data_IF_859385755668
#
_entry.id   IF_859385755668
#
_cell.length_a   1.000
_cell.length_b   1.000
_cell.length_c   1.000
_cell.angle_alpha   90.00
_cell.angle_beta   90.00
_cell.angle_gamma   90.00
#
_symmetry.space_group_name_H-M   'P 1'
#
loop_
_entity.id
_entity.type
_entity.pdbx_description
1 polymer ?
#
# COMPACT_ATOMS: atom_id res chain seq x y z
N UNK A 1 55.57 20.86 18.37
CA UNK A 1 55.53 19.38 17.47
C UNK A 1 54.15 20.43 16.94
N UNK A 2 54.36 20.93 15.92
CA UNK A 2 54.74 20.91 14.90
C UNK A 2 53.45 20.12 14.08
N UNK A 3 53.09 20.66 12.25
CA UNK A 3 53.74 22.12 11.40
C UNK A 3 52.18 21.90 10.55
N UNK A 4 51.96 23.28 10.03
CA UNK A 4 51.16 23.30 8.69
C UNK A 4 52.33 23.14 7.69
N UNK A 5 51.58 22.79 6.33
CA UNK A 5 51.29 23.72 5.35
C UNK A 5 50.50 23.07 4.33
N UNK A 6 50.21 23.98 3.67
CA UNK A 6 49.48 24.45 2.63
C UNK A 6 49.38 23.33 0.81
N UNK A 7 48.70 23.64 0.49
CA UNK A 7 48.55 23.95 -1.40
C UNK A 7 49.43 22.73 -2.39
N UNK A 8 48.26 21.46 -2.90
CA UNK A 8 49.33 21.25 -4.21
C UNK A 8 48.38 20.62 -5.13
N UNK A 9 48.17 22.37 -6.03
CA UNK A 9 47.73 21.43 -7.71
C UNK A 9 48.31 20.24 -8.52
N UNK A 10 47.53 19.86 -9.18
CA UNK A 10 48.34 19.15 -10.31
C UNK A 10 47.11 18.43 -11.46
N UNK A 11 47.21 18.77 -12.72
CA UNK A 11 46.56 17.18 -14.12
C UNK A 11 47.61 16.76 -13.96
N UNK A 12 46.50 15.37 -13.62
CA UNK A 12 46.97 14.47 -14.88
C UNK A 12 46.06 13.77 -15.27
N UNK A 13 45.46 14.44 -16.41
CA UNK A 13 44.88 13.65 -17.50
C UNK A 13 45.72 12.14 -18.03
N UNK A 14 45.33 10.95 -17.35
CA UNK A 14 45.89 9.80 -18.10
C UNK A 14 45.14 9.06 -19.26
N UNK A 15 45.57 9.51 -20.50
CA UNK A 15 44.66 8.83 -21.93
C UNK A 15 45.20 7.54 -21.67
N UNK A 16 43.77 6.30 -22.27
CA UNK A 16 44.22 5.40 -22.52
C UNK A 16 43.10 5.15 -23.67
N UNK A 17 43.84 5.02 -24.93
CA UNK A 17 43.21 5.00 -26.31
C UNK A 17 43.63 3.65 -26.46
N UNK A 18 42.25 3.41 -26.46
CA UNK A 18 42.03 2.16 -27.82
C UNK A 18 41.58 2.54 -29.20
N UNK A 19 42.17 2.35 -30.23
CA UNK A 19 41.82 2.27 -31.59
C UNK A 19 41.16 1.21 -32.10
N UNK A 20 39.79 0.58 -32.63
CA UNK A 20 39.07 -0.46 -33.17
C UNK A 20 37.83 0.36 -33.96
N UNK A 21 38.24 0.63 -35.26
CA UNK A 21 37.39 0.20 -36.27
C UNK A 21 36.21 1.01 -36.41
N UNK A 22 36.22 1.75 -37.07
CA UNK A 22 34.48 2.03 -38.39
C UNK A 22 33.66 1.96 -37.56
N UNK A 23 33.04 3.56 -37.76
CA UNK A 23 31.34 3.79 -37.56
C UNK A 23 30.82 4.26 -36.43
N UNK A 24 31.18 5.27 -35.85
CA UNK A 24 30.66 5.80 -34.75
C UNK A 24 30.08 6.96 -35.74
N UNK A 25 28.42 7.03 -35.35
CA UNK A 25 27.60 8.71 -35.42
C UNK A 25 27.88 8.78 -34.27
N UNK A 26 28.65 10.32 -34.01
CA UNK A 26 29.36 10.62 -33.18
C UNK A 26 27.64 12.01 -32.26
N UNK A 27 27.09 11.42 -31.15
CA UNK A 27 25.95 12.23 -30.22
C UNK A 27 26.54 13.70 -30.41
N UNK A 28 25.86 15.05 -30.76
CA UNK A 28 26.23 15.92 -30.49
C UNK A 28 25.80 16.36 -29.06
N UNK A 29 26.45 16.75 -28.58
CA UNK A 29 26.67 16.68 -26.59
C UNK A 29 26.81 18.31 -26.61
N UNK A 30 25.84 19.15 -26.24
CA UNK A 30 25.85 20.07 -25.86
C UNK A 30 26.48 20.76 -25.03
N UNK A 31 27.65 21.75 -24.87
CA UNK A 31 28.59 21.84 -23.53
C UNK A 31 27.77 22.19 -22.52
N UNK A 32 28.08 22.07 -21.13
CA UNK A 32 27.45 21.87 -19.87
C UNK A 32 27.42 23.35 -19.03
N UNK A 33 27.17 24.35 -19.89
CA UNK A 33 27.26 25.46 -19.60
C UNK A 33 25.72 26.64 -19.39
N UNK A 34 24.77 25.89 -19.82
CA UNK A 34 23.46 26.43 -20.16
C UNK A 34 22.34 25.42 -19.09
N UNK A 35 22.91 25.02 -17.85
CA UNK A 35 21.56 24.14 -17.45
C UNK A 35 20.38 25.45 -16.55
N UNK A 36 19.15 25.40 -17.27
CA UNK A 36 17.75 26.27 -16.41
C UNK A 36 17.27 25.02 -15.84
N UNK A 37 17.48 24.61 -14.12
CA UNK A 37 16.43 23.68 -13.84
C UNK A 37 15.14 24.15 -14.48
N UNK A 38 14.64 23.10 -14.81
CA UNK A 38 13.10 23.19 -15.57
C UNK A 38 12.97 22.52 -16.78
N UNK A 39 13.79 22.39 -17.45
CA UNK A 39 13.55 21.00 -18.51
C UNK A 39 13.79 19.88 -18.74
N UNK A 40 12.35 19.19 -18.51
CA UNK A 40 12.83 17.46 -18.45
C UNK A 40 13.76 17.37 -20.22
N UNK A 41 13.97 16.23 -20.04
CA UNK A 41 15.16 15.91 -21.06
C UNK A 41 13.58 14.83 -22.35
N UNK A 42 13.92 15.89 -23.36
CA UNK A 42 13.38 15.03 -24.72
C UNK A 42 13.77 14.03 -24.99
N UNK A 43 13.40 12.48 -25.05
CA UNK A 43 13.44 11.43 -25.95
C UNK A 43 14.04 11.69 -27.41
N UNK A 44 15.96 11.98 -28.04
CA UNK A 44 15.87 12.07 -29.00
C UNK A 44 17.33 11.00 -29.50
N UNK A 45 16.60 10.06 -30.70
CA UNK A 45 17.12 9.08 -31.31
C UNK A 45 17.29 8.98 -32.57
N UNK A 46 18.72 9.40 -32.92
CA UNK A 46 19.39 9.57 -34.43
C UNK A 46 17.88 10.44 -35.25
N UNK A 47 17.94 12.05 -34.28
CA UNK A 47 17.55 13.07 -35.01
C UNK A 47 16.16 12.78 -35.08
N UNK A 48 15.49 11.88 -34.13
CA UNK A 48 14.01 11.78 -34.10
C UNK A 48 13.61 11.53 -32.45
N UNK A 49 12.67 12.30 -32.22
CA UNK A 49 12.21 12.96 -30.99
C UNK A 49 10.91 11.52 -30.87
N UNK A 50 11.24 11.00 -29.71
CA UNK A 50 10.09 10.13 -29.23
C UNK A 50 9.14 10.27 -28.42
N UNK A 51 8.17 10.21 -28.48
CA UNK A 51 7.38 10.68 -27.53
C UNK A 51 5.97 9.45 -27.03
N UNK A 52 5.84 9.85 -25.70
CA UNK A 52 5.71 8.50 -24.48
C UNK A 52 4.40 8.86 -23.88
N UNK A 53 3.41 7.55 -23.64
CA UNK A 53 1.81 8.12 -23.43
C UNK A 53 2.24 7.26 -22.36
N UNK A 54 1.53 7.69 -20.98
CA UNK A 54 1.58 6.66 -19.53
C UNK A 54 0.45 6.88 -19.47
N UNK A 55 -0.39 5.62 -19.25
CA UNK A 55 -1.79 4.95 -19.49
C UNK A 55 -1.86 4.00 -17.90
N UNK A 56 -2.96 4.56 -16.93
CA UNK A 56 -3.44 4.29 -15.87
C UNK A 56 -4.71 3.56 -15.31
N UNK A 57 -5.11 2.39 -15.69
CA UNK A 57 -5.98 2.13 -14.96
C UNK A 57 -6.89 2.50 -13.59
N UNK A 58 -7.32 2.42 -13.31
CA UNK A 58 -7.92 2.82 -11.85
C UNK A 58 -9.14 2.89 -11.09
N UNK A 59 -9.40 1.97 -10.37
CA UNK A 59 -10.57 1.86 -9.91
C UNK A 59 -10.55 1.66 -8.41
N UNK A 60 -11.16 2.27 -7.53
CA UNK A 60 -11.14 2.63 -6.03
C UNK A 60 -9.43 2.95 -5.66
N UNK A 61 -8.89 3.67 -5.81
CA UNK A 61 -6.94 3.53 -6.01
C UNK A 61 -7.17 5.10 -5.28
N UNK A 62 -7.72 6.11 -3.99
CA UNK A 62 -7.65 7.05 -3.81
C UNK A 62 -6.25 7.32 -3.16
N UNK A 63 -6.13 6.36 -2.30
CA UNK A 63 -4.94 6.61 -1.43
C UNK A 63 -3.16 6.18 -2.19
N UNK A 64 -3.19 5.71 -3.14
CA UNK A 64 -2.13 4.80 -4.12
C UNK A 64 -2.32 5.97 -5.70
N UNK A 65 -3.13 6.27 -6.11
CA UNK A 65 -3.15 7.09 -7.29
C UNK A 65 -2.18 8.04 -7.13
N UNK A 66 -2.55 8.89 -6.27
CA UNK A 66 -1.43 10.27 -6.17
C UNK A 66 -0.15 9.84 -5.95
N UNK A 67 0.69 9.14 -5.14
CA UNK A 67 1.64 8.90 -5.60
C UNK A 67 2.29 8.39 -6.44
N UNK A 68 1.89 7.43 -7.52
CA UNK A 68 1.86 7.11 -8.74
C UNK A 68 2.19 8.14 -9.89
N UNK A 69 0.86 9.11 -9.67
CA UNK A 69 1.01 10.41 -10.51
C UNK A 69 2.45 11.24 -10.09
N UNK A 70 2.78 11.01 -8.93
CA UNK A 70 3.65 11.72 -8.18
C UNK A 70 4.83 11.56 -9.21
N UNK A 71 5.17 10.40 -9.22
CA UNK A 71 6.25 9.56 -9.46
C UNK A 71 6.71 9.75 -10.95
N UNK A 72 5.15 9.40 -11.56
CA UNK A 72 5.50 9.95 -13.09
C UNK A 72 5.49 11.47 -13.74
N UNK A 73 5.48 12.43 -12.84
CA UNK A 73 5.50 13.58 -12.86
C UNK A 73 7.00 14.03 -12.33
N UNK A 74 7.37 13.24 -11.38
CA UNK A 74 9.35 13.37 -11.36
C UNK A 74 10.20 12.49 -12.75
N UNK A 75 9.75 12.32 -13.59
CA UNK A 75 10.53 11.76 -14.65
C UNK A 75 11.53 12.23 -14.96
N UNK A 76 12.49 11.88 -14.98
CA UNK A 76 13.76 12.60 -15.59
C UNK A 76 13.91 12.75 -17.05
N UNK A 77 12.58 12.40 -17.93
CA UNK A 77 12.65 12.81 -19.26
C UNK A 77 10.97 12.72 -19.22
N UNK A 78 10.73 13.99 -20.53
CA UNK A 78 9.28 13.99 -20.63
C UNK A 78 8.45 13.08 -20.85
N UNK A 79 7.01 12.76 -20.43
CA UNK A 79 5.94 12.05 -20.27
C UNK A 79 5.47 13.06 -21.14
N UNK A 80 4.93 12.97 -22.27
CA UNK A 80 4.02 13.82 -23.00
C UNK A 80 2.38 13.56 -23.07
N UNK A 81 1.92 12.96 -22.08
CA UNK A 81 0.59 12.92 -21.76
C UNK A 81 0.67 11.58 -20.26
N UNK A 82 -0.67 11.86 -19.79
CA UNK A 82 -0.59 11.11 -18.77
C UNK A 82 -2.24 10.83 -18.96
N UNK A 83 -2.75 9.69 -19.06
CA UNK A 83 -4.01 9.33 -19.03
C UNK A 83 -4.35 7.89 -17.45
N UNK A 84 -5.41 8.66 -16.88
CA UNK A 84 -6.11 7.64 -15.89
C UNK A 84 -7.39 7.30 -16.46
N UNK A 85 -7.55 5.93 -16.95
CA UNK A 85 -9.02 5.58 -16.94
C UNK A 85 -9.19 4.98 -16.30
N UNK A 86 -10.93 5.59 -15.29
CA UNK A 86 -11.18 5.46 -14.39
C UNK A 86 -12.76 4.03 -14.64
N UNK A 87 -12.39 3.41 -13.82
CA UNK A 87 -13.45 2.18 -14.30
C UNK A 87 -14.34 2.08 -13.12
N UNK A 88 -15.00 3.80 -13.04
CA UNK A 88 -16.04 3.99 -11.67
C UNK A 88 -15.73 4.05 -10.42
N UNK A 89 -14.73 4.32 -9.94
CA UNK A 89 -14.42 4.48 -8.80
C UNK A 89 -15.19 5.40 -8.08
N UNK A 90 -16.08 5.04 -7.03
CA UNK A 90 -16.72 5.49 -5.83
C UNK A 90 -16.55 6.03 -4.85
N UNK A 91 -14.72 6.23 -4.75
CA UNK A 91 -14.07 6.68 -3.62
C UNK A 91 -13.16 8.19 -4.19
N UNK A 92 -12.14 8.82 -3.60
CA UNK A 92 -11.66 10.12 -4.26
C UNK A 92 -10.73 10.23 -5.18
N UNK A 93 -10.68 8.49 -6.32
CA UNK A 93 -9.54 8.38 -6.87
C UNK A 93 -9.72 9.44 -8.02
N UNK A 94 -10.73 9.63 -8.84
CA UNK A 94 -10.93 10.81 -9.53
C UNK A 94 -10.39 12.42 -9.24
N UNK A 95 -11.11 12.68 -8.40
CA UNK A 95 -10.60 13.72 -7.43
C UNK A 95 -8.97 14.09 -6.88
N UNK A 96 -8.60 12.52 -6.74
CA UNK A 96 -7.18 13.03 -6.13
C UNK A 96 -6.37 13.16 -7.83
N UNK A 97 -6.77 12.57 -9.04
CA UNK A 97 -5.81 12.52 -10.30
C UNK A 97 -6.17 13.56 -11.12
N UNK A 98 -7.44 14.77 -11.16
CA UNK A 98 -7.54 15.94 -11.49
C UNK A 98 -6.92 16.89 -10.87
N UNK A 99 -6.19 16.74 -10.04
CA UNK A 99 -5.38 17.69 -8.91
C UNK A 99 -3.98 17.81 -9.86
N UNK A 100 -3.72 16.74 -10.53
CA UNK A 100 -1.98 16.76 -11.29
C UNK A 100 -2.46 17.62 -13.05
N UNK A 101 -1.78 18.60 -12.72
CA UNK A 101 -2.08 19.40 -14.43
C UNK A 101 -2.32 18.82 -15.85
N UNK A 102 -0.80 16.93 -15.71
CA UNK A 102 -0.61 16.86 -16.98
C UNK A 102 -1.45 15.36 -16.85
N UNK A 103 -2.55 15.29 -16.32
CA UNK A 103 -3.38 14.28 -16.20
C UNK A 103 -4.78 14.86 -16.94
N UNK A 104 -4.74 13.49 -18.12
CA UNK A 104 -6.47 13.42 -18.58
C UNK A 104 -7.10 12.38 -17.66
N UNK A 105 -8.29 12.63 -17.35
CA UNK A 105 -9.25 11.15 -16.49
C UNK A 105 -10.04 10.86 -17.72
N UNK A 106 -10.37 9.64 -17.97
CA UNK A 106 -11.59 9.20 -19.19
C UNK A 106 -12.31 8.43 -18.20
N UNK A 107 -13.14 8.24 -18.04
CA UNK A 107 -14.21 7.40 -17.50
C UNK A 107 -14.44 5.96 -18.54
N UNK A 108 -14.36 4.66 -17.92
CA UNK A 108 -14.93 3.51 -18.94
C UNK A 108 -15.58 2.69 -17.13
N UNK A 109 -16.59 1.99 -18.32
CA UNK A 109 -17.01 0.72 -17.48
C UNK A 109 -15.62 -0.23 -16.81
N UNK A 110 -15.95 -1.26 -15.86
CA UNK A 110 -15.61 -2.47 -16.10
C UNK A 110 -15.47 -3.66 -16.97
N UNK A 111 -14.35 -4.16 -17.31
CA UNK A 111 -13.38 -4.70 -16.40
C UNK A 111 -12.28 -3.87 -16.60
N UNK A 112 -10.82 -3.79 -16.35
CA UNK A 112 -9.72 -3.40 -16.68
C UNK A 112 -8.97 -3.57 -17.72
N UNK A 113 -9.50 -4.65 -18.57
CA UNK A 113 -9.01 -4.66 -20.00
C UNK A 113 -10.05 -3.42 -21.03
N UNK A 114 -10.76 -2.91 -20.15
CA UNK A 114 -11.91 -2.03 -21.16
C UNK A 114 -11.09 -0.47 -20.78
N UNK A 115 -10.53 -0.58 -19.79
CA UNK A 115 -9.60 0.98 -19.32
C UNK A 115 -8.56 0.52 -19.95
N UNK A 116 -7.55 -0.37 -20.16
CA UNK A 116 -6.38 -0.33 -20.84
C UNK A 116 -6.66 -0.10 -22.60
N UNK A 117 -7.53 -0.84 -22.91
CA UNK A 117 -8.18 -0.63 -24.40
C UNK A 117 -8.36 1.11 -24.64
N UNK A 118 -9.42 1.63 -24.17
CA UNK A 118 -9.73 2.71 -24.17
C UNK A 118 -8.19 3.79 -24.09
N UNK A 119 -7.40 3.27 -23.04
CA UNK A 119 -6.24 4.01 -22.70
C UNK A 119 -5.23 3.68 -24.20
N UNK A 120 -4.94 3.03 -24.76
CA UNK A 120 -4.29 2.90 -25.97
C UNK A 120 -4.69 3.12 -27.00
N UNK A 121 -6.20 3.49 -27.23
CA UNK A 121 -6.33 4.11 -28.10
C UNK A 121 -6.61 5.53 -28.07
N UNK A 122 -6.97 5.98 -26.99
CA UNK A 122 -6.74 7.43 -26.43
C UNK A 122 -5.32 8.53 -26.59
N UNK A 123 -4.42 7.66 -26.43
CA UNK A 123 -2.97 7.52 -26.26
C UNK A 123 -2.41 8.35 -27.39
N UNK A 124 -1.31 9.00 -27.63
CA UNK A 124 -0.99 9.56 -28.95
C UNK A 124 0.81 9.40 -28.94
N UNK A 125 1.55 8.61 -27.88
CA UNK A 125 3.04 8.65 -27.55
C UNK A 125 3.27 7.57 -28.94
N UNK A 126 4.93 7.35 -29.24
CA UNK A 126 4.95 6.59 -30.27
C UNK A 126 5.41 4.94 -29.03
N UNK A 127 5.63 5.09 -27.95
CA UNK A 127 5.28 4.57 -27.03
C UNK A 127 4.30 5.02 -25.69
N UNK A 128 3.94 3.34 -25.49
CA UNK A 128 2.53 3.60 -24.36
C UNK A 128 2.96 2.81 -23.48
N UNK A 129 3.31 3.69 -22.17
CA UNK A 129 3.71 2.58 -20.76
C UNK A 129 2.18 2.64 -19.38
N UNK A 130 1.95 1.65 -19.79
CA UNK A 130 0.43 1.05 -18.95
C UNK A 130 1.60 1.00 -17.53
N UNK A 131 1.02 0.95 -16.39
CA UNK A 131 0.84 1.51 -15.14
C UNK A 131 -0.13 1.17 -13.96
N UNK A 132 -0.02 0.44 -13.23
CA UNK A 132 -1.20 -0.25 -12.20
C UNK A 132 -1.01 0.99 -11.17
N UNK A 133 -2.17 1.57 -11.09
CA UNK A 133 -2.68 2.51 -9.64
C UNK A 133 -1.50 2.01 -8.69
N UNK A 134 -0.69 1.48 -8.16
CA UNK A 134 -0.46 1.03 -7.11
C UNK A 134 1.16 0.92 -7.02
N UNK A 135 1.45 1.34 -8.25
CA UNK A 135 3.16 0.84 -8.65
C UNK A 135 3.99 2.39 -8.48
N UNK A 136 5.22 2.23 -8.02
CA UNK A 136 6.23 3.41 -7.96
C UNK A 136 7.67 3.21 -8.99
N UNK A 137 7.17 3.90 -10.31
CA UNK A 137 8.49 4.22 -10.95
C UNK A 137 9.73 4.76 -9.95
N UNK A 138 10.84 4.22 -10.19
CA UNK A 138 11.85 5.61 -10.27
C UNK A 138 12.09 6.26 -11.37
N UNK A 139 12.40 7.72 -10.57
CA UNK A 139 12.63 9.14 -11.25
C UNK A 139 13.46 8.66 -12.80
N UNK A 140 14.23 7.92 -12.88
CA UNK A 140 14.69 7.27 -14.46
C UNK A 140 13.86 6.37 -15.07
N UNK A 141 12.69 5.92 -14.46
CA UNK A 141 12.34 4.69 -15.08
C UNK A 141 12.02 4.45 -16.46
N UNK A 142 11.30 5.55 -17.44
CA UNK A 142 10.44 5.61 -18.49
C UNK A 142 11.51 5.71 -19.64
N UNK A 143 12.71 6.67 -19.00
CA UNK A 143 13.75 6.87 -19.92
C UNK A 143 14.68 5.96 -20.11
N UNK A 144 15.02 4.73 -18.93
CA UNK A 144 15.51 3.78 -19.17
C UNK A 144 15.02 2.50 -19.73
N UNK A 145 13.26 2.24 -19.40
CA UNK A 145 12.48 1.96 -19.96
C UNK A 145 13.02 1.82 -21.94
N UNK A 146 12.61 3.07 -22.57
CA UNK A 146 12.70 3.68 -24.10
C UNK A 146 13.45 3.15 -24.62
N UNK A 147 14.58 3.63 -23.58
CA UNK A 147 16.67 3.74 -24.28
C UNK A 147 16.61 1.68 -23.99
N UNK A 148 16.03 1.05 -23.39
CA UNK A 148 16.43 -0.68 -23.41
C UNK A 148 15.70 -0.54 -24.76
N UNK A 149 14.24 -0.59 -25.00
CA UNK A 149 14.13 -1.26 -25.65
C UNK A 149 13.96 -0.35 -27.03
N UNK A 150 14.38 0.45 -27.27
CA UNK A 150 15.25 1.03 -28.36
C UNK A 150 16.35 0.17 -29.40
N UNK A 151 17.48 0.14 -28.13
CA UNK A 151 18.84 -0.43 -28.31
C UNK A 151 18.42 -2.05 -28.94
N UNK A 152 17.33 -2.31 -27.91
CA UNK A 152 16.97 -4.31 -28.05
C UNK A 152 16.03 -4.54 -29.46
N UNK A 153 16.16 -3.04 -29.86
CA UNK A 153 14.75 -3.24 -31.30
C UNK A 153 13.85 -3.89 -30.58
N UNK A 154 13.17 -3.64 -29.02
CA UNK A 154 11.43 -4.38 -29.12
C UNK A 154 10.36 -3.49 -29.52
N UNK A 155 9.26 -4.35 -29.86
CA UNK A 155 7.93 -3.61 -29.95
C UNK A 155 7.27 -3.35 -28.61
N UNK A 156 7.40 -4.74 -27.77
CA UNK A 156 6.83 -4.95 -26.46
C UNK A 156 7.68 -5.01 -25.15
N UNK A 157 7.66 -4.82 -23.65
CA UNK A 157 8.37 -5.31 -22.85
C UNK A 157 7.85 -5.18 -21.38
N UNK A 158 8.13 -5.57 -20.41
CA UNK A 158 7.73 -6.12 -19.24
C UNK A 158 9.44 -5.54 -18.61
N UNK A 159 9.18 -4.97 -17.28
CA UNK A 159 10.16 -4.80 -16.29
C UNK A 159 10.73 -5.76 -15.39
N UNK A 160 11.45 -5.48 -14.49
CA UNK A 160 11.50 -6.54 -13.37
C UNK A 160 10.99 -6.06 -12.24
N UNK A 161 10.10 -6.99 -11.29
CA UNK A 161 9.23 -6.60 -10.53
C UNK A 161 10.31 -6.39 -8.87
N UNK A 162 9.87 -5.38 -8.70
CA UNK A 162 10.37 -5.75 -6.54
C UNK A 162 9.25 -5.53 -5.65
N UNK A 163 8.88 -6.05 -4.71
CA UNK A 163 7.95 -5.91 -4.08
C UNK A 163 8.06 -5.08 -3.40
N UNK A 164 7.20 -3.50 -2.65
CA UNK A 164 7.71 -2.65 -1.81
C UNK A 164 6.41 -2.21 -0.92
N UNK A 165 6.49 -1.93 -0.06
CA UNK A 165 7.35 -2.46 0.63
C UNK A 165 6.92 -4.03 1.06
N UNK A 166 7.89 -4.89 1.31
CA UNK A 166 7.75 -6.39 1.34
C UNK A 166 8.73 -7.01 2.40
N UNK A 167 8.47 -8.33 2.67
CA UNK A 167 9.24 -8.98 3.59
C UNK A 167 10.12 -10.10 2.36
N UNK A 168 11.50 -10.43 3.12
CA UNK A 168 12.39 -11.18 2.70
C UNK A 168 12.00 -12.41 1.68
N UNK A 169 10.36 -12.93 2.29
CA UNK A 169 9.93 -13.80 1.80
C UNK A 169 9.65 -13.87 0.17
N UNK A 170 8.73 -12.39 0.69
CA UNK A 170 7.75 -12.34 -0.60
C UNK A 170 9.08 -11.44 -1.63
N UNK A 171 10.01 -11.30 -1.76
CA UNK A 171 11.29 -10.25 -2.43
C UNK A 171 12.05 -11.80 -2.68
N UNK A 172 11.80 -13.01 -2.38
CA UNK A 172 12.32 -14.05 -2.85
C UNK A 172 11.75 -14.60 -4.21
N UNK A 173 10.17 -14.74 -3.76
CA UNK A 173 9.55 -15.20 -4.88
C UNK A 173 9.25 -13.89 -5.83
N UNK A 174 9.36 -13.06 -6.04
CA UNK A 174 9.70 -12.27 -6.98
C UNK A 174 10.61 -12.46 -7.73
N UNK A 175 12.09 -12.27 -6.71
CA UNK A 175 13.14 -12.66 -7.57
C UNK A 175 13.05 -14.20 -8.23
N UNK A 176 12.34 -14.97 -7.97
CA UNK A 176 12.24 -16.16 -8.80
C UNK A 176 11.35 -16.08 -10.10
N UNK A 177 10.29 -15.38 -9.84
CA UNK A 177 9.37 -14.28 -10.98
C UNK A 177 10.06 -14.41 -12.16
N UNK A 178 11.01 -13.00 -11.69
CA UNK A 178 11.91 -12.34 -12.86
C UNK A 178 12.58 -12.89 -13.55
N UNK A 179 13.49 -14.43 -12.95
CA UNK A 179 14.43 -15.02 -13.60
C UNK A 179 13.83 -16.02 -14.29
N UNK A 180 12.02 -16.87 -13.69
CA UNK A 180 11.56 -17.60 -14.87
C UNK A 180 11.02 -16.66 -15.91
N UNK A 181 10.71 -15.15 -16.17
CA UNK A 181 10.02 -15.18 -17.17
C UNK A 181 11.34 -14.23 -17.91
N UNK A 182 12.34 -13.82 -17.60
CA UNK A 182 13.30 -14.01 -18.64
C UNK A 182 13.75 -15.22 -19.25
N UNK A 183 14.42 -16.52 -18.71
CA UNK A 183 14.63 -17.30 -19.16
C UNK A 183 13.91 -17.91 -20.11
N UNK A 184 12.10 -17.89 -20.07
CA UNK A 184 11.18 -18.11 -20.79
C UNK A 184 11.12 -16.98 -21.77
N UNK A 185 11.23 -16.10 -21.73
CA UNK A 185 10.72 -14.95 -22.37
C UNK A 185 10.74 -15.21 -24.01
N UNK A 186 11.49 -15.97 -24.65
CA UNK A 186 11.51 -16.29 -26.62
C UNK A 186 10.86 -17.53 -26.52
N UNK A 187 10.41 -18.46 -25.76
CA UNK A 187 9.31 -19.40 -26.06
C UNK A 187 7.71 -18.91 -25.42
N UNK A 188 7.97 -18.44 -24.06
CA UNK A 188 6.83 -18.62 -23.45
C UNK A 188 6.86 -16.93 -22.97
N UNK A 189 6.67 -15.74 -23.56
CA UNK A 189 6.44 -14.04 -23.40
C UNK A 189 5.54 -14.04 -22.30
N UNK A 190 5.95 -13.84 -20.89
CA UNK A 190 5.06 -13.48 -19.86
C UNK A 190 6.15 -11.97 -18.94
N UNK A 191 4.99 -11.25 -18.65
CA UNK A 191 4.86 -10.78 -17.44
C UNK A 191 3.91 -10.13 -16.51
N UNK A 192 3.72 -9.33 -15.63
CA UNK A 192 2.49 -8.96 -14.94
C UNK A 192 2.11 -7.60 -15.44
N UNK A 193 1.04 -7.12 -15.84
CA UNK A 193 -0.16 -5.92 -15.82
C UNK A 193 0.20 -5.10 -15.24
N UNK A 194 0.77 -4.95 -14.04
CA UNK A 194 1.80 -3.98 -13.08
C UNK A 194 2.38 -2.93 -13.92
N UNK A 195 2.90 -3.46 -15.15
CA UNK A 195 3.82 -2.58 -16.54
C UNK A 195 3.87 -3.50 -17.62
N UNK A 196 3.52 -2.53 -18.23
CA UNK A 196 3.27 -3.14 -19.88
C UNK A 196 4.42 -1.97 -20.82
N UNK A 197 5.29 -1.86 -21.50
CA UNK A 197 5.52 -1.05 -21.95
C UNK A 197 6.09 -1.58 -23.80
N UNK A 198 4.98 -0.94 -24.64
CA UNK A 198 4.76 -1.64 -25.72
C UNK A 198 4.63 0.05 -26.95
N UNK A 199 5.04 -0.34 -28.05
CA UNK A 199 4.75 0.55 -29.36
C UNK A 199 3.42 0.60 -29.77
N UNK A 200 2.83 1.82 -29.72
CA UNK A 200 1.29 1.72 -29.57
C UNK A 200 0.60 1.92 -30.99
N UNK A 201 1.51 1.69 -32.38
CA UNK A 201 0.70 0.96 -33.64
C UNK A 201 1.26 0.01 -33.83
N UNK A 202 1.89 -0.83 -33.38
CA UNK A 202 2.02 -2.19 -32.84
C UNK A 202 1.01 -2.88 -32.18
N UNK A 203 0.36 -2.42 -31.19
CA UNK A 203 -0.35 -2.91 -29.85
C UNK A 203 -2.09 -2.86 -30.80
N UNK A 204 -1.76 -1.37 -31.20
CA UNK A 204 -3.03 -1.05 -32.37
C UNK A 204 -3.60 -1.74 -33.34
N UNK A 205 -2.41 -2.60 -34.24
CA UNK A 205 -2.58 -3.12 -35.34
C UNK A 205 -2.45 -4.78 -35.00
N UNK A 206 -1.92 -5.08 -33.59
CA UNK A 206 -2.33 -6.07 -32.93
C UNK A 206 -3.77 -6.75 -32.46
N UNK A 207 -4.87 -5.48 -32.53
CA UNK A 207 -6.20 -5.50 -32.11
C UNK A 207 -5.96 -4.90 -30.91
N UNK A 208 -5.04 -4.64 -30.05
CA UNK A 208 -5.41 -3.77 -28.45
C UNK A 208 -5.47 -4.70 -27.78
N UNK A 209 -6.74 -4.23 -26.05
CA UNK A 209 -6.37 -5.35 -25.24
C UNK A 209 -7.87 -6.50 -25.19
N UNK A 210 -7.99 -7.30 -24.62
CA UNK A 210 -9.51 -7.59 -24.67
C UNK A 210 -10.38 -7.33 -23.56
N UNK A 211 -11.72 -7.03 -23.65
CA UNK A 211 -12.67 -6.75 -21.96
C UNK A 211 -13.67 -8.25 -22.08
N UNK A 212 -13.39 -9.10 -23.05
CA UNK A 212 -13.86 -10.40 -22.42
C UNK A 212 -13.04 -11.28 -21.70
N UNK A 213 -12.06 -10.98 -21.02
CA UNK A 213 -10.33 -11.77 -20.21
C UNK A 213 -10.26 -10.99 -18.76
N UNK A 214 -10.76 -11.70 -17.94
CA UNK A 214 -9.90 -11.61 -16.51
C UNK A 214 -8.46 -10.96 -16.54
N UNK A 215 -7.66 -12.05 -17.18
CA UNK A 215 -6.09 -12.20 -17.33
C UNK A 215 -5.82 -11.93 -18.68
N UNK A 216 -6.38 -10.16 -19.17
CA UNK A 216 -5.91 -9.44 -20.45
C UNK A 216 -4.66 -9.16 -20.61
N UNK A 217 -3.96 -8.99 -19.35
CA UNK A 217 -2.60 -8.62 -19.87
C UNK A 217 -1.52 -9.60 -20.23
N UNK A 218 -1.64 -11.13 -19.73
CA UNK A 218 -0.87 -11.87 -20.00
C UNK A 218 -1.28 -12.67 -21.27
N UNK A 219 -2.88 -12.24 -21.86
CA UNK A 219 -3.13 -12.53 -23.08
C UNK A 219 -2.46 -11.94 -24.22
N UNK A 220 -2.57 -10.26 -23.57
CA UNK A 220 -1.99 -9.30 -24.35
C UNK A 220 -0.28 -9.76 -24.69
N UNK A 221 -0.08 -9.49 -23.35
CA UNK A 221 1.78 -9.66 -23.58
C UNK A 221 2.06 -11.06 -24.63
N UNK A 222 1.41 -12.45 -23.82
CA UNK A 222 1.82 -13.50 -25.20
C UNK A 222 1.55 -13.32 -26.83
N UNK A 223 0.57 -12.81 -27.38
CA UNK A 223 -0.66 -12.92 -28.38
C UNK A 223 1.05 -11.39 -28.84
N UNK A 224 1.25 -10.51 -28.33
CA UNK A 224 1.81 -9.69 -29.20
C UNK A 224 3.63 -9.79 -28.99
N UNK A 225 4.06 -10.65 -28.02
CA UNK A 225 5.14 -11.12 -28.06
C UNK A 225 5.18 -12.73 -28.58
N UNK A 226 4.21 -13.03 -29.32
CA UNK A 226 4.79 -14.18 -30.57
C UNK A 226 4.89 -13.38 -31.63
N UNK A 227 3.99 -12.36 -31.85
CA UNK A 227 3.94 -11.41 -33.11
C UNK A 227 5.27 -10.52 -33.31
N UNK A 228 5.70 -10.03 -32.34
CA UNK A 228 6.74 -9.05 -32.21
C UNK A 228 8.19 -9.65 -31.24
N UNK A 229 8.66 -8.63 -31.19
CA UNK A 229 9.98 -8.51 -30.35
C UNK A 229 9.62 -8.31 -29.03
N UNK A 230 9.43 -9.44 -28.16
CA UNK A 230 9.20 -9.09 -26.43
C UNK A 230 10.74 -8.95 -26.14
N UNK A 231 10.68 -8.61 -25.05
CA UNK A 231 12.03 -9.20 -23.87
C UNK A 231 11.39 -8.42 -22.43
N UNK A 232 12.11 -8.88 -21.55
CA UNK A 232 12.10 -8.32 -20.39
C UNK A 232 13.66 -7.66 -19.84
N UNK A 233 12.90 -6.64 -19.33
CA UNK A 233 14.12 -5.14 -19.33
C UNK A 233 14.84 -5.24 -18.15
N UNK A 234 15.67 -4.63 -17.79
CA UNK A 234 16.28 -4.68 -16.76
C UNK A 234 16.62 -3.66 -15.74
N UNK A 235 15.29 -2.64 -15.89
CA UNK A 235 15.03 -2.13 -14.90
C UNK A 235 13.63 -2.67 -14.25
N UNK A 236 14.01 -1.92 -13.11
CA UNK A 236 13.24 -2.63 -11.51
C UNK A 236 11.72 -1.35 -11.62
N UNK A 237 10.42 -2.22 -11.66
CA UNK A 237 9.17 -1.51 -11.07
C UNK A 237 8.70 -1.74 -9.70
N UNK A 238 8.86 -0.59 -8.67
CA UNK A 238 8.13 -0.93 -6.99
C UNK A 238 6.74 -1.88 -7.57
N UNK A 239 6.57 -2.72 -7.10
CA UNK A 239 5.10 -3.26 -7.39
C UNK A 239 4.62 -3.40 -5.48
N UNK A 240 3.31 -3.28 -5.45
CA UNK A 240 2.64 -3.81 -4.09
C UNK A 240 2.38 -5.26 -3.59
N UNK A 241 2.94 -5.92 -2.64
CA UNK A 241 2.77 -6.85 -2.32
C UNK A 241 1.31 -7.25 -1.49
N UNK A 242 0.28 -6.29 -1.61
CA UNK A 242 -0.82 -6.65 -0.53
C UNK A 242 -1.62 -7.60 -0.86
N UNK A 243 -1.56 -8.49 -2.33
CA UNK A 243 -2.10 -9.57 -2.36
C UNK A 243 -1.55 -11.27 -1.35
N UNK A 244 -0.34 -10.87 -1.53
CA UNK A 244 0.69 -12.02 -0.75
C UNK A 244 0.30 -12.18 1.13
N UNK A 245 -0.03 -10.43 1.49
CA UNK A 245 -0.55 -10.38 2.70
C UNK A 245 -1.81 -10.50 2.80
N UNK A 246 -2.54 -10.41 1.73
CA UNK A 246 -3.85 -10.62 2.13
C UNK A 246 -4.30 -12.32 2.24
N UNK A 247 -3.75 -13.20 1.14
CA UNK A 247 -4.26 -14.09 1.16
C UNK A 247 -3.13 -15.57 1.38
N UNK A 248 -1.63 -14.92 1.87
CA UNK A 248 -1.02 -15.91 2.14
C UNK A 248 0.16 -15.82 1.08
N UNK A 249 1.24 -16.57 1.20
CA UNK A 249 2.16 -16.84 0.28
C UNK A 249 2.16 -18.16 -0.70
N UNK A 250 1.74 -19.11 0.46
CA UNK A 250 1.68 -20.50 0.09
C UNK A 250 0.23 -20.93 -0.75
N UNK A 251 -1.04 -20.17 -0.35
CA UNK A 251 -2.21 -19.51 -1.30
C UNK A 251 -1.73 -18.88 -2.89
N UNK A 252 -1.24 -17.89 -2.74
CA UNK A 252 -0.80 -17.13 -3.91
C UNK A 252 0.05 -18.00 -5.00
N UNK A 253 1.17 -18.44 -4.35
CA UNK A 253 1.95 -19.23 -4.83
C UNK A 253 1.03 -20.55 -5.86
N UNK A 254 0.50 -21.34 -4.82
CA UNK A 254 -0.83 -22.37 -5.91
C UNK A 254 -1.50 -22.01 -6.36
N UNK A 255 -1.97 -20.84 -6.53
CA UNK A 255 -2.63 -20.06 -6.94
C UNK A 255 -2.27 -19.50 -8.93
N UNK A 256 -1.39 -19.04 -8.35
CA UNK A 256 -0.66 -18.81 -9.96
C UNK A 256 0.21 -19.53 -10.32
N UNK A 257 0.52 -20.90 -9.93
CA UNK A 257 0.62 -21.96 -10.76
C UNK A 257 -0.49 -22.81 -11.17
N UNK A 258 -1.83 -22.76 -10.65
CA UNK A 258 -2.78 -23.38 -11.45
C UNK A 258 -2.73 -22.30 -12.82
N UNK A 259 -2.67 -20.85 -12.60
CA UNK A 259 -3.32 -20.29 -13.58
C UNK A 259 -1.79 -20.44 -14.82
N UNK A 260 -0.78 -20.53 -13.96
CA UNK A 260 0.35 -20.75 -15.47
C UNK A 260 0.21 -22.15 -15.80
N UNK A 261 -0.57 -22.98 -15.66
CA UNK A 261 -0.78 -24.16 -16.79
C UNK A 261 -1.72 -23.53 -17.46
N UNK A 262 -3.07 -22.97 -16.99
CA UNK A 262 -3.62 -22.77 -18.03
C UNK A 262 -3.40 -21.98 -19.31
N UNK A 263 -2.60 -21.24 -18.77
CA UNK A 263 -2.35 -19.88 -20.04
C UNK A 263 -1.17 -20.39 -20.59
N UNK A 264 -0.35 -21.73 -20.13
CA UNK A 264 0.92 -22.00 -20.90
C UNK A 264 0.30 -22.98 -22.13
N UNK A 265 -0.94 -23.64 -22.21
CA UNK A 265 -1.96 -23.58 -23.07
C UNK A 265 -2.59 -23.45 -23.98
N UNK A 266 -2.49 -22.35 -23.55
CA UNK A 266 -3.76 -20.78 -24.45
C UNK A 266 -4.76 -20.96 -23.80
N UNK A 267 -5.50 -21.39 -22.50
CA UNK A 267 -6.98 -21.66 -22.25
C UNK A 267 -7.28 -20.33 -21.13
N UNK A 268 -7.44 -19.48 -21.94
CA UNK A 268 -7.38 -17.88 -21.07
C UNK A 268 -8.65 -17.97 -20.89
N UNK A 269 -9.89 -18.55 -21.30
CA UNK A 269 -11.05 -18.34 -20.98
C UNK A 269 -11.53 -19.25 -20.05
N UNK A 270 -10.98 -20.33 -20.41
CA UNK A 270 -10.99 -21.55 -19.15
C UNK A 270 -10.15 -21.00 -17.64
N UNK A 271 -9.18 -20.22 -17.52
CA UNK A 271 -8.54 -19.93 -16.23
C UNK A 271 -9.55 -19.12 -15.60
N UNK A 272 -10.77 -18.32 -16.29
CA UNK A 272 -11.73 -17.76 -15.25
C UNK A 272 -12.15 -18.87 -14.75
N UNK A 273 -12.17 -20.00 -14.44
CA UNK A 273 -12.99 -20.94 -13.98
C UNK A 273 -12.20 -20.12 -11.83
N UNK A 274 -10.89 -19.94 -12.13
CA UNK A 274 -10.33 -19.46 -10.89
C UNK A 274 -10.85 -18.07 -10.71
N UNK A 275 -11.68 -17.91 -9.62
CA UNK A 275 -12.31 -16.36 -9.51
C UNK A 275 -10.73 -15.79 -8.83
N UNK A 276 -11.04 -14.95 -9.83
CA UNK A 276 -9.95 -13.97 -9.26
C UNK A 276 -10.07 -12.45 -9.50
N UNK A 277 -10.32 -11.82 -8.18
CA UNK A 277 -11.40 -10.34 -7.93
C UNK A 277 -10.30 -9.05 -8.30
N UNK A 278 -10.49 -8.43 -9.60
CA UNK A 278 -10.09 -7.04 -9.32
C UNK A 278 -10.80 -6.04 -8.85
N UNK A 279 -10.54 -4.70 -8.00
CA UNK A 279 -11.14 -4.02 -7.65
C UNK A 279 -11.90 -4.16 -6.40
N UNK A 280 -12.22 -5.24 -5.98
CA UNK A 280 -12.26 -5.36 -4.42
C UNK A 280 -11.46 -5.47 -3.42
N UNK A 281 -10.17 -4.95 -3.59
CA UNK A 281 -9.43 -4.70 -2.75
C UNK A 281 -9.98 -4.62 -1.05
N UNK A 282 -10.23 -4.70 -0.11
CA UNK A 282 -10.06 -4.88 0.97
C UNK A 282 -8.94 -3.86 1.43
N UNK A 283 -9.63 -2.48 1.47
CA UNK A 283 -9.06 -1.23 2.31
C UNK A 283 -7.67 -1.50 2.96
N UNK A 284 -6.85 -1.84 2.22
CA UNK A 284 -5.13 -1.87 2.98
C UNK A 284 -5.50 -0.24 2.94
N UNK A 285 -6.57 0.80 3.45
CA UNK A 285 -6.48 1.97 3.84
C UNK A 285 -5.25 1.81 4.83
N UNK A 286 -3.92 2.80 4.61
CA UNK A 286 -3.16 3.15 5.81
C UNK A 286 -4.10 3.51 6.93
N UNK A 287 -4.25 2.60 8.29
CA UNK A 287 -5.25 3.00 9.46
C UNK A 287 -4.77 4.47 9.75
N UNK A 288 -5.57 5.10 9.28
CA UNK A 288 -5.06 6.92 10.22
C UNK A 288 -5.87 6.96 11.66
N UNK A 289 -4.85 7.72 11.69
CA UNK A 289 -5.17 8.69 12.87
C UNK A 289 -5.43 9.89 13.26
N UNK A 290 -6.51 10.11 13.67
CA UNK A 290 -7.21 11.79 13.70
C UNK A 290 -6.04 12.33 14.41
N UNK A 291 -5.46 13.50 14.18
CA UNK A 291 -4.40 14.62 14.93
C UNK A 291 -5.46 15.54 15.69
N UNK A 292 -4.86 15.89 16.72
CA UNK A 292 -5.54 16.87 17.39
C UNK A 292 -4.93 18.18 18.11
N UNK A 293 -5.49 19.41 18.53
CA UNK A 293 -4.85 20.09 19.07
C UNK A 293 -5.35 19.61 20.92
N UNK A 294 -4.92 20.10 21.42
CA UNK A 294 -5.08 20.25 23.23
C UNK A 294 -6.72 20.57 23.73
N UNK A 295 -7.56 20.61 23.09
CA UNK A 295 -8.79 20.90 22.94
C UNK A 295 -9.75 19.81 22.19
N UNK A 296 -9.03 18.44 21.77
CA UNK A 296 -9.79 17.31 20.76
C UNK A 296 -10.34 18.36 19.62
N UNK A 297 -9.55 19.18 19.42
CA UNK A 297 -10.55 19.90 17.78
C UNK A 297 -9.35 19.21 16.72
N UNK A 298 -9.89 18.54 15.54
CA UNK A 298 -9.14 17.90 15.02
C UNK A 298 -8.29 18.92 14.20
N UNK A 299 -6.81 18.40 13.67
CA UNK A 299 -5.85 19.32 12.79
C UNK A 299 -5.54 18.97 12.00
N UNK A 300 -5.87 17.52 11.71
CA UNK A 300 -5.14 16.37 10.50
C UNK A 300 -5.11 14.95 10.83
N UNK A 301 -4.85 14.63 9.75
CA UNK A 301 -4.65 12.86 10.32
C UNK A 301 -3.17 12.40 9.76
N UNK A 302 -2.48 11.04 10.66
CA UNK A 302 -1.53 10.56 10.37
C UNK A 302 -1.35 9.25 10.35
N UNK A 303 -1.00 8.56 10.09
CA UNK A 303 -0.74 6.95 9.34
C UNK A 303 -0.40 6.00 10.59
N UNK A 304 -0.99 5.67 11.74
CA UNK A 304 -0.94 4.83 12.55
C UNK A 304 0.54 4.14 12.53
N UNK A 305 0.54 3.49 11.58
CA UNK A 305 1.72 2.72 11.47
C UNK A 305 3.35 3.38 11.43
N UNK A 306 3.33 4.91 11.24
CA UNK A 306 4.16 5.95 11.44
C UNK A 306 4.65 6.97 12.68
N UNK A 307 3.18 7.07 13.13
CA UNK A 307 2.63 8.53 13.79
C UNK A 307 3.47 8.16 15.33
N UNK A 308 3.57 6.67 15.88
CA UNK A 308 3.84 6.57 17.46
C UNK A 308 5.53 6.04 17.17
N UNK A 309 6.36 7.43 17.37
CA UNK A 309 7.61 7.27 17.72
C UNK A 309 7.97 8.39 19.27
N UNK A 310 9.26 8.92 18.67
CA UNK A 310 9.76 9.31 19.83
C UNK A 310 9.01 11.17 20.27
N UNK A 311 8.62 11.17 19.30
CA UNK A 311 7.78 12.74 19.20
C UNK A 311 6.16 12.74 18.91
N UNK A 312 5.52 11.17 19.35
CA UNK A 312 4.48 11.09 18.58
C UNK A 312 3.23 12.49 18.92
N UNK A 313 2.57 13.11 18.33
CA UNK A 313 1.37 14.03 17.92
C UNK A 313 0.44 13.63 18.88
N UNK A 314 -0.03 14.62 19.34
CA UNK A 314 -1.42 14.51 19.98
C UNK A 314 -2.36 13.96 19.49
N UNK A 315 -3.35 12.50 19.42
CA UNK A 315 -4.41 12.35 18.52
C UNK A 315 -5.74 11.34 19.12
N UNK A 316 -6.46 11.28 18.82
CA UNK A 316 -7.57 10.75 19.33
C UNK A 316 -7.36 9.23 19.15
N UNK A 317 -7.67 8.53 20.09
CA UNK A 317 -8.18 6.94 20.61
C UNK A 317 -9.27 6.63 21.25
N UNK A 318 -9.25 5.59 21.73
CA UNK A 318 -10.51 5.28 22.72
C UNK A 318 -9.98 3.93 23.44
N UNK A 319 -10.76 3.40 24.72
CA UNK A 319 -10.42 2.31 25.49
C UNK A 319 -11.53 1.65 25.70
N UNK A 320 -11.88 0.51 26.24
CA UNK A 320 -13.29 -0.46 26.36
C UNK A 320 -12.78 -1.34 27.34
N UNK A 321 -13.65 -1.54 27.95
CA UNK A 321 -13.62 -2.08 29.04
C UNK A 321 -15.07 -3.53 29.08
N UNK A 322 -14.55 -4.25 28.42
CA UNK A 322 -16.18 -5.43 28.03
C UNK A 322 -16.32 -6.52 29.23
N UNK A 323 -17.66 -6.12 29.87
CA UNK A 323 -18.19 -6.91 30.61
C UNK A 323 -18.90 -8.65 30.21
N UNK A 324 -19.03 -9.35 30.72
CA UNK A 324 -19.79 -10.55 30.80
C UNK A 324 -21.27 -10.30 31.85
N UNK A 325 -22.19 -11.50 31.61
CA UNK A 325 -23.56 -11.30 32.59
C UNK A 325 -23.23 -11.60 33.98
N UNK A 326 -21.93 -12.18 34.47
CA UNK A 326 -21.46 -12.61 35.58
C UNK A 326 -20.54 -10.83 36.07
N UNK A 327 -20.21 -9.84 35.20
CA UNK A 327 -19.59 -8.69 36.14
C UNK A 327 -17.85 -9.06 35.75
N UNK A 328 -17.91 -10.37 34.88
CA UNK A 328 -16.64 -10.34 34.67
C UNK A 328 -15.73 -9.29 33.21
N UNK A 329 -14.92 -8.71 33.66
CA UNK A 329 -14.05 -7.98 32.88
C UNK A 329 -13.08 -8.75 32.24
N UNK A 330 -13.54 -8.00 30.52
CA UNK A 330 -12.59 -8.91 29.46
C UNK A 330 -10.73 -8.82 29.20
N UNK A 331 -9.97 -9.18 30.03
CA UNK A 331 -8.44 -8.50 29.88
C UNK A 331 -8.04 -9.27 28.24
N UNK A 332 -6.79 -8.51 27.67
CA UNK A 332 -6.32 -9.11 26.52
C UNK A 332 -4.64 -9.17 26.71
N UNK A 333 -4.24 -10.09 26.68
CA UNK A 333 -2.85 -10.03 26.51
C UNK A 333 -2.38 -9.84 24.76
N UNK A 334 -1.67 -8.47 24.83
CA UNK A 334 -1.19 -8.12 23.27
C UNK A 334 -0.72 -8.69 22.73
N UNK A 335 -0.93 -8.94 21.19
CA UNK A 335 -0.18 -9.68 20.35
C UNK A 335 1.64 -9.27 20.39
N UNK A 336 2.59 -10.34 19.94
CA UNK A 336 4.13 -9.85 19.74
C UNK A 336 4.52 -9.20 18.62
N UNK A 337 3.30 -9.09 17.86
CA UNK A 337 3.15 -8.01 16.99
C UNK A 337 3.19 -6.95 16.81
N UNK A 338 2.45 -6.26 17.76
CA UNK A 338 2.67 -4.58 18.18
C UNK A 338 3.70 -4.19 18.55
N UNK A 339 3.43 -2.85 18.06
CA UNK A 339 4.79 -2.07 18.02
C UNK A 339 4.48 -1.40 19.07
N UNK A 340 3.85 -0.91 19.99
CA UNK A 340 3.90 -0.83 21.64
C UNK A 340 3.29 -1.73 22.54
N UNK A 341 4.19 -1.89 23.42
CA UNK A 341 3.78 -2.84 24.48
C UNK A 341 3.76 -4.57 24.30
N UNK A 342 4.22 -5.00 23.29
CA UNK A 342 3.87 -6.29 23.05
C UNK A 342 4.07 -7.45 24.12
N UNK A 343 2.92 -7.79 24.20
CA UNK A 343 3.03 -8.99 25.34
C UNK A 343 2.43 -8.52 26.91
N UNK A 344 1.95 -7.47 26.76
CA UNK A 344 1.73 -6.90 27.93
C UNK A 344 0.44 -6.77 28.09
N UNK A 345 -0.59 -7.52 29.23
CA UNK A 345 -1.84 -7.37 29.72
C UNK A 345 -2.72 -6.00 29.58
N UNK A 346 -3.70 -5.89 28.95
CA UNK A 346 -4.67 -4.68 29.03
C UNK A 346 -6.06 -4.70 29.06
N UNK A 347 -7.32 -3.70 29.40
CA UNK A 347 -8.28 -3.75 29.10
C UNK A 347 -8.43 -4.24 27.48
N UNK A 348 -10.11 -4.72 27.59
CA UNK A 348 -10.10 -5.33 26.64
C UNK A 348 -9.92 -4.95 25.04
N UNK A 349 -9.90 -3.58 24.65
CA UNK A 349 -9.68 -3.48 23.47
C UNK A 349 -9.64 -2.00 23.53
N UNK A 350 -8.48 -1.30 22.33
CA UNK A 350 -8.04 -0.11 22.41
C UNK A 350 -7.84 0.21 20.87
N UNK A 351 -7.79 1.29 20.71
CA UNK A 351 -7.67 1.92 19.11
C UNK A 351 -7.58 3.42 18.40
N UNK A 352 -8.46 3.37 17.62
CA UNK A 352 -7.92 4.72 17.14
C UNK A 352 -9.04 5.01 15.95
N UNK A 353 -10.37 6.23 16.77
CA UNK A 353 -11.13 6.68 15.34
C UNK A 353 -10.85 6.86 14.14
N UNK A 354 -11.11 6.59 12.74
CA UNK A 354 -10.75 6.92 11.71
C UNK A 354 -11.77 8.57 11.49
N UNK A 355 -11.10 9.16 10.51
CA UNK A 355 -11.51 10.61 10.21
C UNK A 355 -13.27 10.38 10.20
N UNK A 356 -13.80 11.42 10.32
CA UNK A 356 -15.02 11.24 10.72
C UNK A 356 -15.99 10.24 11.53
N UNK A 357 -15.46 9.22 12.29
CA UNK A 357 -15.80 8.31 12.60
C UNK A 357 -16.13 8.46 14.26
N UNK A 358 -17.04 8.59 14.87
CA UNK A 358 -17.52 8.70 15.83
C UNK A 358 -16.64 7.98 17.19
N UNK A 359 -16.39 7.72 18.53
CA UNK A 359 -15.54 6.96 19.56
C UNK A 359 -16.47 5.86 19.75
N UNK A 360 -17.86 5.67 19.53
CA UNK A 360 -18.80 4.35 19.81
C UNK A 360 -18.59 3.66 18.73
N UNK A 361 -18.43 4.08 17.21
CA UNK A 361 -18.50 3.26 16.28
C UNK A 361 -17.39 2.38 16.08
N UNK A 362 -16.09 3.40 16.25
CA UNK A 362 -14.82 2.77 16.77
C UNK A 362 -14.69 2.09 17.21
N UNK A 363 -15.17 1.63 18.91
CA UNK A 363 -15.46 0.97 19.58
C UNK A 363 -15.65 -0.44 18.85
N UNK A 364 -16.74 0.03 18.43
CA UNK A 364 -17.75 -1.77 17.77
C UNK A 364 -17.01 -2.20 16.88
N UNK A 365 -15.89 -1.36 15.67
CA UNK A 365 -15.11 -1.86 14.54
C UNK A 365 -14.19 -2.67 15.31
N UNK A 366 -13.67 -1.92 16.38
CA UNK A 366 -12.49 -2.39 16.74
C UNK A 366 -13.14 -4.07 17.45
N UNK A 367 -14.20 -4.14 18.39
CA UNK A 367 -14.49 -4.88 18.96
C UNK A 367 -14.48 -5.99 18.30
N UNK A 368 -14.97 -6.07 17.01
CA UNK A 368 -15.54 -7.12 16.15
C UNK A 368 -13.76 -7.70 15.56
N UNK A 369 -12.92 -6.97 15.25
CA UNK A 369 -11.45 -7.45 14.68
C UNK A 369 -10.69 -7.53 15.58
N UNK A 370 -11.16 -6.96 16.75
CA UNK A 370 -9.60 -7.97 17.65
C UNK A 370 -10.40 -8.65 18.55
N UNK A 371 -12.27 -9.08 18.65
CA UNK A 371 -12.19 -9.96 19.53
C UNK A 371 -13.49 -10.83 18.95
N UNK A 372 -14.16 -10.29 17.51
CA UNK A 372 -14.93 -10.92 17.35
C UNK A 372 -16.80 -10.58 17.74
N UNK A 373 -16.17 -9.77 18.64
CA UNK A 373 -17.65 -9.19 19.33
C UNK A 373 -18.30 -8.27 18.37
N UNK A 374 -19.37 -8.14 17.65
CA UNK A 374 -20.62 -7.70 17.01
C UNK A 374 -21.34 -7.19 17.74
N UNK A 375 -22.12 -7.64 18.65
CA UNK A 375 -22.92 -7.44 19.69
C UNK A 375 -22.67 -7.40 21.37
N UNK A 376 -22.42 -5.85 21.20
CA UNK A 376 -21.92 -5.49 22.40
C UNK A 376 -22.69 -4.18 22.37
N UNK A 377 -23.28 -3.85 24.10
CA UNK A 377 -23.84 -2.47 24.34
C UNK A 377 -22.84 -1.67 25.16
N UNK A 378 -22.71 -0.35 24.33
CA UNK A 378 -21.35 0.20 24.87
C UNK A 378 -21.91 1.90 25.42
N UNK A 379 -21.20 2.16 26.40
CA UNK A 379 -21.65 3.80 27.08
C UNK A 379 -20.09 4.18 27.33
N UNK A 380 -20.00 5.24 26.48
CA UNK A 380 -18.84 6.54 27.02
C UNK A 380 -19.51 6.74 28.66
N UNK A 381 -17.94 6.69 29.73
CA UNK A 381 -17.90 6.75 31.01
C UNK A 381 -17.13 7.73 31.39
N UNK A 382 -15.90 8.01 31.04
CA UNK A 382 -14.62 8.45 31.03
C UNK A 382 -14.03 9.29 29.75
N UNK A 383 -14.96 10.61 29.34
CA UNK A 383 -14.82 10.74 28.04
C UNK A 383 -14.19 12.06 27.75
N UNK A 384 -13.26 12.33 29.06
CA UNK A 384 -12.03 13.51 29.02
C UNK A 384 -10.95 12.90 29.46
N UNK A 385 -10.88 11.41 29.32
CA UNK A 385 -9.51 10.74 29.88
C UNK A 385 -8.65 11.20 28.46
N UNK A 386 -7.30 11.22 28.96
CA UNK A 386 -5.95 11.85 28.46
C UNK A 386 -4.85 11.13 29.20
N UNK A 387 -3.54 10.58 28.17
CA UNK A 387 -2.70 10.26 28.95
C UNK A 387 -1.64 10.17 27.84
N UNK A 388 -0.08 10.25 28.11
CA UNK A 388 1.08 10.21 27.54
C UNK A 388 1.98 9.25 28.13
N UNK A 389 2.05 8.07 27.41
CA UNK A 389 3.35 6.62 27.79
C UNK A 389 4.39 6.40 26.49
N UNK A 390 5.18 6.33 27.90
CA UNK A 390 6.37 5.80 26.94
C UNK A 390 7.19 3.94 26.78
N UNK A 391 6.97 3.45 26.08
CA UNK A 391 7.99 2.38 25.96
C UNK A 391 9.12 2.10 24.53
N UNK A 392 10.20 1.67 25.30
CA UNK A 392 11.38 1.90 24.26
C UNK A 392 11.29 2.81 23.50
N UNK A 393 11.10 3.83 23.66
CA UNK A 393 11.18 5.07 23.10
C UNK A 393 10.23 5.57 21.82
N UNK A 394 9.01 4.87 22.08
CA UNK A 394 7.81 4.94 21.69
C UNK A 394 6.73 5.49 22.13
N UNK A 395 6.32 6.75 21.96
CA UNK A 395 5.18 7.55 22.81
C UNK A 395 3.79 7.06 22.41
N UNK A 396 3.08 6.82 23.43
CA UNK A 396 1.64 7.42 23.04
C UNK A 396 1.16 8.51 23.47
N UNK A 397 0.47 8.91 23.13
CA UNK A 397 0.33 10.20 23.19
C UNK A 397 -1.58 10.85 22.88
N UNK A 398 -2.76 10.56 23.67
CA UNK A 398 -3.63 10.48 23.23
C UNK A 398 -4.73 11.16 24.01
N UNK A 399 -5.74 11.44 23.58
CA UNK A 399 -7.15 12.21 23.88
C UNK A 399 -8.21 10.31 23.58
N UNK A 400 -7.85 9.70 24.96
CA UNK A 400 -8.69 8.45 25.00
C UNK A 400 -10.07 8.18 25.75
N UNK A 401 -11.18 8.65 25.21
CA UNK A 401 -12.20 7.97 26.22
C UNK A 401 -12.30 6.77 26.69
N UNK A 402 -12.96 6.75 27.91
CA UNK A 402 -12.95 5.20 28.28
C UNK A 402 -14.67 5.09 27.94
N UNK A 403 -14.25 3.98 27.94
CA UNK A 403 -16.16 3.58 27.49
C UNK A 403 -15.81 1.51 28.09
N UNK A 404 -17.54 1.57 28.75
CA UNK A 404 -18.13 0.34 29.18
C UNK A 404 -18.58 -0.51 28.38
N UNK A 405 -18.35 -1.44 27.94
CA UNK A 405 -19.02 -2.65 26.79
C UNK A 405 -19.55 -3.45 27.62
N UNK A 406 -21.06 -4.14 27.07
CA UNK A 406 -21.39 -5.51 27.78
C UNK A 406 -22.08 -6.25 26.69
N UNK A 407 -21.62 -8.02 26.92
CA UNK A 407 -21.82 -8.70 25.69
C UNK A 407 -22.13 -10.14 26.34
N UNK A 408 -22.61 -11.09 25.45
CA UNK A 408 -23.04 -12.05 25.94
C UNK A 408 -22.38 -13.27 24.64
N UNK A 409 -21.49 -12.54 23.66
CA UNK A 409 -20.96 -13.23 22.96
C UNK A 409 -19.31 -13.97 23.27
N UNK A 410 -19.22 -15.49 22.58
CA UNK A 410 -18.02 -15.57 23.24
C UNK A 410 -17.04 -15.10 22.34
N UNK A 411 -16.00 -14.29 22.82
CA UNK A 411 -14.80 -13.75 22.46
C UNK A 411 -14.43 -15.24 21.29
N UNK A 412 -13.77 -14.56 20.20
CA UNK A 412 -12.97 -15.25 19.44
C UNK A 412 -11.77 -13.77 18.72
N UNK A 413 -10.65 -14.03 19.47
CA UNK A 413 -9.87 -13.26 19.14
C UNK A 413 -8.77 -13.35 17.77
N UNK A 414 -8.43 -12.29 17.42
CA UNK A 414 -7.55 -12.49 16.27
C UNK A 414 -5.97 -12.79 16.66
N UNK A 415 -5.29 -13.54 16.32
CA UNK A 415 -4.25 -13.69 16.25
C UNK A 415 -3.00 -12.72 16.14
N UNK A 416 -3.67 -12.11 15.50
CA UNK A 416 -2.50 -10.91 14.89
C UNK A 416 -2.32 -9.69 15.75
N UNK A 417 -3.58 -9.27 16.74
CA UNK A 417 -3.82 -8.20 17.09
C UNK A 417 -3.55 -8.78 18.94
N UNK A 418 -4.04 -10.17 19.08
CA UNK A 418 -4.33 -10.67 21.05
C UNK A 418 -3.92 -11.80 20.58
N UNK A 419 -2.70 -12.37 22.00
CA UNK A 419 -2.26 -13.16 22.35
C UNK A 419 -3.18 -14.72 22.94
N UNK A 420 -3.50 -13.72 24.04
CA UNK A 420 -4.61 -14.39 24.68
C UNK A 420 -5.56 -13.79 25.30
N UNK A 421 -5.94 -14.40 25.99
CA UNK A 421 -7.93 -13.30 27.07
C UNK A 421 -8.26 -14.37 27.79
N UNK A 422 -8.59 -13.31 29.04
CA UNK A 422 -9.28 -13.60 30.66
C UNK A 422 -10.25 -12.91 30.67
N UNK A 423 -11.18 -13.88 31.04
CA UNK A 423 -11.94 -13.01 32.42
C UNK A 423 -11.85 -12.80 33.39
N UNK A 424 -11.73 -12.13 34.49
CA UNK A 424 -11.64 -11.83 35.57
C UNK A 424 -12.48 -10.83 36.25
N UNK A 425 -12.52 -11.19 37.42
CA UNK A 425 -14.19 -10.50 38.49
C UNK A 425 -12.99 -9.22 38.68
N UNK A 426 -14.62 -8.16 38.35
CA UNK A 426 -13.69 -6.47 38.11
C UNK A 426 -13.19 -5.95 39.65
N UNK A 427 -13.75 -6.87 40.84
CA UNK A 427 -12.96 -6.42 42.13
C UNK A 427 -11.35 -6.88 42.60
N UNK A 428 -11.20 -8.16 41.80
CA UNK A 428 -9.82 -8.39 41.40
C UNK A 428 -8.80 -8.05 40.57
N UNK A 429 -9.49 -7.40 39.58
CA UNK A 429 -9.05 -6.46 38.70
C UNK A 429 -8.31 -5.01 39.43
N UNK A 430 -9.29 -4.36 40.07
CA UNK A 430 -9.15 -3.51 40.84
C UNK A 430 -7.90 -3.56 41.85
N UNK A 431 -8.01 -4.61 42.84
CA UNK A 431 -6.78 -5.11 43.07
C UNK A 431 -5.23 -5.03 42.73
N UNK A 432 -5.11 -5.56 41.47
CA UNK A 432 -4.34 -6.01 41.17
C UNK A 432 -3.92 -4.76 40.54
N UNK A 433 -4.48 -3.92 39.68
CA UNK A 433 -4.16 -2.91 39.14
C UNK A 433 -3.06 -1.86 39.33
N UNK A 434 -2.01 -2.15 39.52
CA UNK A 434 -0.97 -1.13 40.53
C UNK A 434 0.13 -1.33 39.45
N UNK A 435 0.97 -0.29 39.76
CA UNK A 435 2.18 0.25 38.67
C UNK A 435 3.09 -0.99 38.48
N UNK A 436 3.55 -1.62 39.61
CA UNK A 436 4.34 -2.81 39.25
C UNK A 436 3.73 -4.52 38.59
N UNK A 437 2.27 -4.14 38.40
CA UNK A 437 1.52 -5.19 37.31
C UNK A 437 1.83 -5.65 36.26
N UNK A 438 1.77 -6.63 35.31
CA UNK A 438 1.74 -6.56 33.92
C UNK A 438 0.84 -5.84 33.16
N UNK A 439 -0.06 -5.21 33.68
CA UNK A 439 -1.06 -3.74 33.04
C UNK A 439 0.14 -3.02 31.83
N UNK A 440 -0.94 -2.73 30.89
CA UNK A 440 -0.57 -1.22 30.67
C UNK A 440 -0.63 -0.45 30.81
N UNK A 441 0.29 1.00 31.29
CA UNK A 441 0.01 1.99 32.32
C UNK A 441 -1.49 2.79 31.97
N UNK A 442 -1.86 2.51 30.64
CA UNK A 442 -3.36 3.32 30.91
C UNK A 442 -4.18 2.62 31.51
N UNK A 443 -4.18 1.00 31.45
CA UNK A 443 -5.25 0.31 32.09
C UNK A 443 -5.27 0.15 33.74
N UNK A 444 -3.98 0.65 33.90
CA UNK A 444 -4.09 0.88 35.77
C UNK A 444 -4.45 1.90 35.63
N UNK A 445 -4.36 3.18 34.93
CA UNK A 445 -5.58 4.27 35.24
C UNK A 445 -6.82 4.26 34.86
N UNK A 446 -7.16 3.83 33.81
CA UNK A 446 -8.61 3.93 33.63
C UNK A 446 -9.47 2.70 34.64
N UNK A 447 -8.57 1.79 35.41
CA UNK A 447 -9.55 1.19 36.49
C UNK A 447 -9.80 2.10 37.26
N UNK A 448 -8.08 2.81 37.90
CA UNK A 448 -8.69 3.83 39.28
C UNK A 448 -9.77 4.75 38.90
N UNK A 449 -10.14 5.04 37.37
CA UNK A 449 -11.12 6.07 37.07
C UNK A 449 -12.43 6.06 36.80
N UNK A 450 -12.26 4.22 36.93
CA UNK A 450 -13.33 3.37 36.81
C UNK A 450 -14.06 3.84 38.27
N UNK A 451 -13.40 2.55 39.23
CA UNK A 451 -13.39 2.86 40.68
C UNK A 451 -14.06 3.96 40.92
N UNK A 452 -13.71 4.81 40.93
CA UNK A 452 -14.11 6.81 41.16
C UNK A 452 -15.79 6.98 40.66
N UNK A 453 -16.07 5.96 38.99
CA UNK A 453 -17.40 6.89 38.48
C UNK A 453 -18.17 5.71 39.00
N UNK A 454 -19.21 6.99 39.38
CA UNK A 454 -20.73 6.34 40.30
C UNK A 454 -21.51 5.80 39.03
N UNK A 455 -21.57 6.47 37.79
CA UNK A 455 -21.87 6.09 36.54
C UNK A 455 -21.59 4.56 36.02
N UNK A 456 -20.46 3.97 36.37
CA UNK A 456 -19.81 3.17 35.84
C UNK A 456 -20.71 1.48 37.15
N UNK A 457 -20.62 1.85 38.27
CA UNK A 457 -21.60 1.40 38.75
C UNK A 457 -22.81 1.29 39.12
N UNK A 458 -23.49 2.02 38.78
CA UNK A 458 -25.08 2.09 38.09
C UNK A 458 -24.95 1.01 36.59
N UNK A 459 -24.14 1.20 35.92
CA UNK A 459 -24.17 0.77 34.64
C UNK A 459 -23.84 -1.05 34.76
N UNK A 460 -22.58 -1.62 35.62
CA UNK A 460 -22.68 -2.63 36.27
C UNK A 460 -23.58 -3.41 37.52
N UNK A 461 -24.51 -2.62 38.01
CA UNK A 461 -25.25 -3.12 38.75
C UNK A 461 -26.66 -3.40 37.63
N UNK A 462 -27.11 -2.62 36.69
CA UNK A 462 -27.90 -3.09 36.56
C UNK A 462 -27.46 -4.03 35.11
N UNK A 463 -26.56 -4.37 34.69
CA UNK A 463 -26.17 -5.65 33.82
C UNK A 463 -26.89 -6.87 33.66
N UNK A 464 -26.92 -7.65 34.93
CA UNK A 464 -27.96 -8.78 34.89
C UNK A 464 -29.16 -8.30 34.75
N UNK A 465 -29.79 -7.52 34.55
CA UNK A 465 -31.32 -7.42 34.05
C UNK A 465 -31.34 -6.76 32.23
N UNK A 466 -30.58 -6.38 31.78
CA UNK A 466 -30.05 -6.31 30.56
C UNK A 466 -29.93 -6.99 29.06
N UNK A 467 -29.06 -8.05 30.48
CA UNK A 467 -28.72 -9.29 29.25
C UNK A 467 -30.05 -11.07 29.17
N UNK A 468 -31.22 -10.00 30.22
CA UNK A 468 -32.13 -11.27 30.51
C UNK A 468 -33.37 -11.29 29.06
N UNK A 469 -33.38 -10.07 28.42
CA UNK A 469 -34.64 -9.71 27.10
C UNK A 469 -33.86 -9.48 25.88
N UNK A 470 -32.81 -10.29 25.78
CA UNK A 470 -32.21 -10.44 24.40
C UNK A 470 -32.17 -11.76 23.94
#
# INVERSE_FOLDING_TARGET
MESWPDRLSSDTTGSLTWKVGRGRKSLLVLPDHQRTRGSRRVLCFGGEIVTVSVVIPALNEELTIGGVLSAVARQTTQVDEVIVVDGGSVDSTVAVAEKFPNVRVIHAAPPVGRQRQIGLESSKGDFVVFLDADTLPEENFVAACIEEMRRRRLDIACPWYKPFPSSPAIGAVYSAFNLIFFALQKVLPSGAGSCIIVKRNFALEAGGFRDDLVYEDIEFIRRLGRRGRFGTLSVQLKVSDRRFRKYGVPRMLAHYAALSAFFTFGLFKQAQVLKYEFGTYDRAVPELVVLVDEYDNPIGTAQKSTVHGSHTPLHRAFSVFLFDRSNRVLLQRRSARKATWPLWWSNSCCGHPLPGESTEAAARRRLEQELGISKAELWTVVPHYRYRADYAGKVENEICPVLVAFTDQTPKPNPAEVEEIRWVNWEELVLAADENSELTPWCVEEVRLLERSQRFYELLNGNRKRLSLG
#
